data_IF_361658223911
#
_entry.id   IF_361658223911
#
_cell.length_a   1.000
_cell.length_b   1.000
_cell.length_c   1.000
_cell.angle_alpha   90.00
_cell.angle_beta   90.00
_cell.angle_gamma   90.00
#
_symmetry.space_group_name_H-M   'P 1'
#
loop_
_entity.id
_entity.type
_entity.pdbx_description
1 polymer ?
#
# COMPACT_ATOMS: atom_id res chain seq x y z
N UNK A 1 6.68 17.23 23.44
CA UNK A 1 7.10 16.05 23.05
C UNK A 1 6.16 14.60 23.27
N UNK A 2 5.44 14.86 24.34
CA UNK A 2 3.81 13.66 24.27
C UNK A 2 2.95 14.22 23.16
N UNK A 3 3.11 14.53 21.82
CA UNK A 3 1.98 14.82 21.41
C UNK A 3 1.60 13.87 20.19
N UNK A 4 2.71 13.69 19.51
CA UNK A 4 2.49 12.84 18.16
C UNK A 4 2.35 11.25 18.26
N UNK A 5 2.93 10.44 19.14
CA UNK A 5 2.51 9.37 19.39
C UNK A 5 1.04 9.21 19.89
N UNK A 6 0.46 9.84 20.84
CA UNK A 6 -0.81 9.69 21.04
C UNK A 6 -1.85 10.03 19.73
N UNK A 7 -1.30 10.98 18.28
CA UNK A 7 -2.35 10.71 17.38
C UNK A 7 -2.11 9.44 16.69
N UNK A 8 -0.79 9.14 16.57
CA UNK A 8 -0.42 7.62 15.68
C UNK A 8 -1.28 6.75 16.53
N UNK A 9 -1.36 6.55 17.96
CA UNK A 9 -2.04 5.76 18.76
C UNK A 9 -4.06 6.02 18.19
N UNK A 10 -4.02 7.12 18.11
CA UNK A 10 -5.75 7.56 18.01
C UNK A 10 -6.00 7.23 16.61
N UNK A 11 -4.51 7.04 15.54
CA UNK A 11 -4.83 6.17 14.20
C UNK A 11 -4.83 4.72 14.39
N UNK A 12 -4.87 4.33 15.20
CA UNK A 12 -4.25 3.06 15.39
C UNK A 12 -3.18 2.72 14.31
N UNK A 13 -1.71 3.41 14.42
CA UNK A 13 -0.79 3.10 13.72
C UNK A 13 0.25 2.83 14.84
N UNK A 14 0.62 1.46 14.61
CA UNK A 14 1.91 0.76 16.14
C UNK A 14 2.98 1.73 16.31
N UNK A 15 3.55 1.71 17.41
CA UNK A 15 4.47 2.14 17.40
C UNK A 15 5.90 1.44 16.68
N UNK A 16 6.12 0.84 16.06
CA UNK A 16 7.26 0.49 14.95
C UNK A 16 7.16 1.83 14.02
N UNK A 17 6.01 2.55 13.99
CA UNK A 17 5.77 3.84 13.01
C UNK A 17 7.34 4.61 13.42
N UNK A 18 7.04 4.83 15.75
CA UNK A 18 8.09 5.83 15.43
C UNK A 18 9.64 5.26 14.82
N UNK A 19 10.01 4.51 15.10
CA UNK A 19 11.54 3.99 14.55
C UNK A 19 11.38 4.36 13.11
N UNK A 20 11.17 5.06 11.91
CA UNK A 20 10.56 5.57 10.91
C UNK A 20 10.59 4.53 9.99
N UNK A 21 9.91 3.55 10.54
CA UNK A 21 9.34 1.92 9.12
C UNK A 21 8.05 2.06 9.89
N UNK A 22 7.46 2.91 8.61
CA UNK A 22 6.14 2.78 8.26
C UNK A 22 5.52 1.01 7.18
N UNK A 23 5.16 0.44 7.86
CA UNK A 23 4.64 -0.85 6.94
C UNK A 23 3.79 -0.46 5.71
N UNK A 24 3.65 -1.52 4.90
CA UNK A 24 1.82 -1.62 4.17
C UNK A 24 0.65 -0.97 4.68
N UNK A 25 0.44 -1.78 5.96
CA UNK A 25 -0.38 -1.27 6.93
C UNK A 25 -1.02 -0.29 7.45
N UNK A 26 0.35 0.42 7.90
CA UNK A 26 0.35 1.86 8.96
C UNK A 26 0.30 2.40 7.52
N UNK A 27 0.95 2.75 6.55
CA UNK A 27 0.49 3.57 5.06
C UNK A 27 -1.29 3.95 4.58
N UNK A 28 -2.09 2.36 4.74
CA UNK A 28 -3.23 2.28 4.43
C UNK A 28 -3.77 2.92 5.64
N UNK A 29 -3.53 2.69 6.77
CA UNK A 29 -4.30 3.29 7.89
C UNK A 29 -4.27 4.64 7.78
N UNK A 30 -3.20 4.90 7.75
CA UNK A 30 -2.30 6.88 7.52
C UNK A 30 -3.34 7.67 6.42
N UNK A 31 -3.31 6.77 5.14
CA UNK A 31 -4.28 7.18 3.98
C UNK A 31 -5.66 7.38 4.11
N UNK A 32 -6.42 6.24 5.04
CA UNK A 32 -8.01 5.91 5.13
C UNK A 32 -7.94 7.18 6.42
N UNK A 33 -7.27 7.56 7.42
CA UNK A 33 -7.58 8.70 8.24
C UNK A 33 -6.77 10.13 7.84
N UNK A 34 -6.54 10.25 6.40
CA UNK A 34 -6.21 11.69 6.32
C UNK A 34 -7.03 12.76 6.21
N UNK A 35 -7.88 12.76 6.28
CA UNK A 35 -9.24 13.81 6.70
C UNK A 35 -9.08 14.31 8.70
N UNK A 36 -8.55 13.10 8.75
CA UNK A 36 -8.23 13.80 10.30
C UNK A 36 -6.63 14.80 10.93
N UNK A 37 -6.21 14.53 9.72
CA UNK A 37 -5.23 15.40 9.88
C UNK A 37 -5.41 16.84 10.13
N UNK A 38 -6.37 17.44 9.88
CA UNK A 38 -6.79 18.60 9.83
C UNK A 38 -7.14 18.88 11.52
N UNK A 39 -7.52 17.77 12.10
CA UNK A 39 -7.75 18.20 13.62
C UNK A 39 -6.58 18.13 14.80
N UNK A 40 -5.33 18.08 13.70
CA UNK A 40 -3.90 17.60 14.68
C UNK A 40 -3.76 19.03 15.13
N UNK A 41 -3.36 19.39 16.28
CA UNK A 41 -2.81 20.84 16.96
C UNK A 41 -1.23 20.98 16.37
N UNK A 42 -0.73 19.76 16.07
CA UNK A 42 0.84 20.13 15.56
C UNK A 42 0.67 20.28 14.15
N UNK A 43 -0.19 20.10 13.72
CA UNK A 43 0.05 20.56 12.16
C UNK A 43 -0.63 21.70 12.21
N UNK A 44 0.31 22.90 12.29
CA UNK A 44 0.14 24.10 12.34
C UNK A 44 -1.10 24.61 10.86
N UNK A 45 -1.74 25.14 11.12
CA UNK A 45 -2.74 25.60 9.87
C UNK A 45 -1.98 26.74 9.08
N UNK A 46 -0.43 26.38 8.20
CA UNK A 46 -0.37 26.73 7.53
C UNK A 46 -0.82 26.23 5.59
N UNK A 47 -0.63 26.85 5.01
CA UNK A 47 -0.81 26.93 3.70
C UNK A 47 -0.27 25.52 3.17
N UNK A 48 0.91 25.26 2.98
CA UNK A 48 2.12 24.52 2.41
C UNK A 48 1.39 23.05 3.43
N UNK A 49 1.37 22.99 4.62
CA UNK A 49 0.35 21.71 5.33
C UNK A 49 -0.90 21.56 4.81
N UNK A 50 -1.99 21.99 4.82
CA UNK A 50 -2.88 22.28 4.35
C UNK A 50 -2.59 21.47 2.45
N UNK A 51 -1.86 22.01 1.77
CA UNK A 51 -1.95 21.85 0.54
C UNK A 51 -1.05 19.83 0.12
N UNK A 52 -0.85 19.74 1.39
CA UNK A 52 0.12 18.56 2.34
C UNK A 52 -1.29 17.28 2.46
N UNK A 53 -1.86 17.58 3.78
CA UNK A 53 -3.31 16.75 3.70
C UNK A 53 -4.39 16.86 2.48
N UNK A 54 -4.02 17.68 1.49
CA UNK A 54 -4.99 17.71 0.17
C UNK A 54 -4.13 16.87 -0.47
N UNK A 55 -3.22 16.52 -0.62
CA UNK A 55 -2.33 15.31 -1.33
C UNK A 55 -2.46 14.22 -1.00
N UNK A 56 -2.86 14.21 0.73
CA UNK A 56 -2.94 12.43 1.53
C UNK A 56 -4.37 12.26 0.98
N UNK A 57 -5.24 13.22 0.44
CA UNK A 57 -6.75 12.86 0.31
C UNK A 57 -6.58 12.65 -1.52
N UNK A 58 -5.71 12.67 -1.96
CA UNK A 58 -5.50 12.43 -3.45
C UNK A 58 -5.37 10.71 -3.52
N UNK A 59 -3.87 10.97 -2.41
CA UNK A 59 -3.59 9.32 -2.62
C UNK A 59 -4.23 8.59 -1.77
N UNK A 60 -5.02 8.78 -0.67
CA UNK A 60 -6.16 8.04 -0.33
C UNK A 60 -7.50 7.45 -1.55
N UNK A 61 -7.29 8.59 -2.41
CA UNK A 61 -8.37 7.71 -3.64
C UNK A 61 -8.21 7.37 -4.27
N UNK A 62 -6.67 7.27 -4.89
CA UNK A 62 -5.87 6.26 -5.71
C UNK A 62 -5.33 4.68 -5.14
N UNK A 63 -5.46 5.24 -3.52
CA UNK A 63 -5.12 3.81 -2.92
C UNK A 63 -6.33 2.80 -3.54
N UNK A 64 -7.60 3.51 -3.54
CA UNK A 64 -8.68 2.20 -3.88
C UNK A 64 -8.87 2.18 -5.08
N UNK A 65 -8.17 2.01 -5.93
CA UNK A 65 -7.88 1.28 -6.87
C UNK A 65 -6.54 0.57 -7.38
N UNK A 66 -6.19 0.49 -6.00
CA UNK A 66 -5.08 -0.28 -6.03
C UNK A 66 -5.04 -2.04 -5.46
N UNK A 67 -6.34 -2.37 -5.31
CA UNK A 67 -6.68 -3.76 -5.14
C UNK A 67 -6.63 -5.25 -6.08
N UNK A 68 -6.33 -5.63 -5.93
CA UNK A 68 -5.65 -7.00 -6.73
C UNK A 68 -6.90 -7.32 -7.33
N UNK A 69 -7.54 -6.42 -8.21
CA UNK A 69 -9.13 -7.35 -8.97
C UNK A 69 -8.77 -6.11 -10.40
N UNK A 70 -8.80 -6.53 -12.17
CA UNK A 70 -9.66 -5.83 -12.85
C UNK A 70 -10.14 -5.13 -12.64
N UNK A 71 -10.24 -3.08 -13.10
CA UNK A 71 -10.78 -1.97 -13.10
C UNK A 71 -11.89 -2.00 -14.69
N UNK A 72 -12.63 -1.82 -13.99
CA UNK A 72 -14.06 -1.26 -15.50
C UNK A 72 -13.89 0.15 -15.87
N UNK A 73 -14.00 0.04 -17.15
CA UNK A 73 -13.89 1.26 -17.62
C UNK A 73 -13.44 2.62 -17.12
N UNK A 74 -15.21 2.64 -16.17
CA UNK A 74 -15.00 3.96 -15.49
C UNK A 74 -14.35 4.15 -14.14
N UNK A 75 -14.05 2.99 -13.80
CA UNK A 75 -12.70 3.00 -12.59
C UNK A 75 -11.28 3.35 -13.21
N UNK A 76 -10.89 2.78 -14.18
CA UNK A 76 -9.69 3.54 -15.22
C UNK A 76 -9.74 5.28 -15.42
N UNK A 77 -11.06 5.11 -15.92
CA UNK A 77 -11.24 6.89 -15.86
C UNK A 77 -11.56 7.73 -14.32
N UNK A 78 -11.62 7.05 -13.59
CA UNK A 78 -11.81 7.52 -12.07
C UNK A 78 -10.09 7.80 -11.45
N UNK A 79 -9.57 6.45 -11.84
CA UNK A 79 -7.90 6.90 -11.31
C UNK A 79 -7.34 7.09 -12.06
N UNK A 80 -6.99 7.69 -13.89
CA UNK A 80 -6.39 8.73 -14.21
C UNK A 80 -7.20 10.15 -13.88
N UNK A 81 -8.05 10.37 -13.86
CA UNK A 81 -8.81 12.05 -13.13
C UNK A 81 -8.23 12.35 -11.77
N UNK A 82 -7.86 11.17 -10.93
CA UNK A 82 -7.43 11.31 -9.54
C UNK A 82 -5.49 11.66 -9.65
N UNK A 83 -5.04 10.60 -10.30
CA UNK A 83 -3.37 11.18 -10.68
C UNK A 83 -3.39 12.58 -11.08
N UNK A 84 -3.62 12.94 -12.34
CA UNK A 84 -3.96 14.28 -12.69
C UNK A 84 -4.19 15.24 -12.11
N UNK A 85 -5.36 15.57 -10.86
CA UNK A 85 -5.40 15.92 -9.90
C UNK A 85 -4.52 16.14 -9.09
N UNK A 86 -4.15 14.68 -8.61
CA UNK A 86 -2.57 15.09 -7.82
C UNK A 86 -1.37 15.72 -8.00
N UNK A 87 -1.34 15.59 -9.64
CA UNK A 87 -0.43 16.05 -10.43
C UNK A 87 -0.26 17.67 -10.49
N UNK A 88 -1.53 18.06 -10.91
CA UNK A 88 -1.79 19.70 -10.96
C UNK A 88 -1.57 20.00 -9.64
N UNK A 89 -2.64 19.67 -8.46
CA UNK A 89 -2.07 20.12 -7.18
C UNK A 89 -0.49 20.22 -6.71
N UNK A 90 -0.22 19.24 -6.94
CA UNK A 90 1.39 19.50 -6.73
C UNK A 90 2.06 20.27 -7.14
N UNK A 91 2.67 20.84 -8.55
CA UNK A 91 2.95 21.31 -9.49
C UNK A 91 2.35 23.04 -9.16
N UNK A 92 0.94 23.45 -8.90
CA UNK A 92 0.65 24.55 -8.33
C UNK A 92 1.33 24.96 -6.81
N UNK A 93 1.14 23.95 -5.99
CA UNK A 93 1.01 24.55 -4.75
C UNK A 93 1.89 24.25 -3.67
N UNK A 94 2.68 22.75 -3.85
CA UNK A 94 3.93 22.45 -3.18
C UNK A 94 5.38 22.65 -4.13
N UNK A 95 5.69 23.45 -5.25
CA UNK A 95 6.90 23.96 -6.04
C UNK A 95 7.40 22.93 -6.58
N UNK A 96 8.99 23.15 -6.73
CA UNK A 96 9.68 22.49 -6.98
C UNK A 96 10.44 21.13 -5.85
N UNK A 97 9.32 20.30 -5.88
CA UNK A 97 9.62 18.92 -5.13
C UNK A 97 10.58 18.18 -5.09
N UNK A 98 11.77 17.57 -4.66
CA UNK A 98 12.38 16.69 -5.44
C UNK A 98 11.65 15.13 -5.05
N UNK A 99 10.95 14.80 -6.35
CA UNK A 99 10.40 13.44 -6.75
C UNK A 99 10.98 12.33 -6.34
N UNK A 100 10.60 10.71 -5.51
CA UNK A 100 10.76 10.12 -5.74
C UNK A 100 10.77 9.25 -6.65
N UNK A 101 11.64 7.88 -7.08
CA UNK A 101 11.12 7.20 -8.40
C UNK A 101 10.39 6.58 -8.18
N UNK A 102 9.13 6.39 -6.98
CA UNK A 102 7.93 5.39 -6.93
C UNK A 102 7.11 6.75 -7.28
N UNK A 103 6.93 8.01 -6.39
CA UNK A 103 5.93 8.94 -7.02
C UNK A 103 5.89 9.41 -8.22
N UNK A 104 7.69 9.37 -9.13
CA UNK A 104 7.18 9.62 -10.75
C UNK A 104 6.56 8.33 -11.01
N UNK A 105 6.62 7.33 -11.17
CA UNK A 105 6.42 6.04 -11.25
C UNK A 105 4.22 6.34 -11.43
N UNK A 106 3.83 6.39 -10.20
CA UNK A 106 2.33 7.16 -10.02
C UNK A 106 2.02 8.07 -11.48
N UNK A 107 3.33 8.90 -10.88
CA UNK A 107 2.63 10.45 -11.57
C UNK A 107 2.52 10.34 -13.13
N UNK A 108 3.45 9.81 -13.81
CA UNK A 108 3.55 9.45 -15.26
C UNK A 108 3.39 8.04 -15.91
N UNK A 109 3.31 6.98 -15.56
CA UNK A 109 3.41 5.54 -15.99
C UNK A 109 2.88 4.65 -15.32
N UNK A 110 1.41 4.88 -14.58
CA UNK A 110 0.56 4.49 -13.85
C UNK A 110 -0.62 4.56 -14.89
N UNK A 111 -1.27 5.38 -15.93
CA UNK A 111 -1.66 5.82 -16.30
C UNK A 111 -2.06 4.67 -17.80
N UNK A 112 -0.56 4.83 -18.39
CA UNK A 112 -0.24 3.78 -19.46
C UNK A 112 -0.60 2.81 -19.03
N UNK A 113 0.05 1.74 -17.66
CA UNK A 113 0.30 0.42 -16.83
C UNK A 113 -0.92 0.24 -16.82
N UNK A 114 -2.28 1.03 -16.10
CA UNK A 114 -3.61 0.58 -16.61
C UNK A 114 -4.35 0.38 -17.50
N UNK A 115 -3.91 1.47 -18.94
CA UNK A 115 -4.80 1.25 -20.03
C UNK A 115 -3.97 -0.06 -20.65
N UNK A 116 -2.83 -0.68 -20.58
CA UNK A 116 -2.54 -1.87 -20.86
C UNK A 116 -2.84 -3.09 -20.37
N UNK A 117 -3.39 -3.38 -19.00
CA UNK A 117 -2.78 -3.96 -18.20
C UNK A 117 -4.51 -4.18 -17.37
N UNK A 118 -5.24 -2.63 -17.50
CA UNK A 118 -6.32 -2.76 -16.60
C UNK A 118 -6.78 -3.24 -15.50
N UNK A 119 -5.18 -3.11 -14.56
CA UNK A 119 -5.20 -3.58 -12.85
C UNK A 119 -4.07 -2.71 -12.27
N UNK A 120 -3.66 -2.28 -11.27
CA UNK A 120 -2.67 -1.98 -10.63
C UNK A 120 -2.62 -3.19 -8.99
N UNK A 121 -3.12 -4.05 -9.09
CA UNK A 121 -3.20 -4.54 -7.77
C UNK A 121 -2.45 -6.26 -8.19
N UNK A 122 -2.56 -6.65 -9.26
CA UNK A 122 -2.38 -8.07 -9.90
C UNK A 122 -0.49 -8.10 -10.08
N UNK A 123 -0.21 -6.81 -9.91
CA UNK A 123 1.51 -6.98 -10.29
C UNK A 123 2.58 -6.31 -8.65
N UNK A 124 1.82 -6.87 -8.14
CA UNK A 124 2.38 -6.10 -6.95
C UNK A 124 2.94 -7.16 -6.08
N UNK A 125 4.19 -7.11 -5.44
CA UNK A 125 4.88 -8.08 -4.70
C UNK A 125 4.30 -8.56 -3.25
N UNK A 126 3.01 -7.94 -3.18
CA UNK A 126 2.34 -8.20 -1.91
C UNK A 126 1.98 -10.17 -1.64
N UNK A 127 1.34 -10.57 -2.63
CA UNK A 127 1.68 -11.87 -2.91
C UNK A 127 2.69 -12.72 -2.32
N UNK A 128 4.04 -12.16 -2.44
CA UNK A 128 5.35 -12.76 -2.37
C UNK A 128 5.61 -12.99 -0.86
N UNK A 129 5.38 -10.96 -0.46
CA UNK A 129 5.68 -11.08 0.57
C UNK A 129 4.90 -11.97 1.95
N UNK A 130 3.56 -11.98 1.44
CA UNK A 130 2.64 -13.12 2.44
C UNK A 130 3.23 -14.37 1.86
N UNK A 131 3.63 -14.44 1.16
CA UNK A 131 3.96 -16.03 0.88
C UNK A 131 5.35 -16.32 1.88
N UNK A 132 6.41 -15.25 2.30
CA UNK A 132 7.43 -14.96 2.88
C UNK A 132 7.02 -15.08 4.31
N UNK A 133 5.59 -14.91 4.64
CA UNK A 133 5.52 -14.73 6.17
C UNK A 133 5.12 -16.64 6.53
N UNK A 134 4.38 -17.11 5.38
CA UNK A 134 4.33 -18.35 5.72
C UNK A 134 5.12 -19.21 5.77
N UNK A 135 6.07 -19.24 4.70
CA UNK A 135 7.55 -19.91 5.01
C UNK A 135 8.12 -19.46 6.38
N UNK A 136 8.04 -18.63 6.73
CA UNK A 136 8.84 -18.17 7.92
C UNK A 136 8.25 -18.85 9.50
N UNK A 137 7.00 -18.92 9.56
CA UNK A 137 6.00 -19.87 10.63
C UNK A 137 6.35 -20.90 10.19
N UNK A 138 6.12 -21.99 8.96
CA UNK A 138 6.76 -23.17 8.49
C UNK A 138 7.96 -23.40 8.96
N UNK A 139 9.32 -22.47 8.72
CA UNK A 139 10.54 -23.01 9.25
C UNK A 139 11.31 -22.98 10.35
N UNK A 140 10.19 -21.79 11.38
CA UNK A 140 10.27 -22.28 13.16
C UNK A 140 9.17 -23.57 13.52
N UNK A 141 8.66 -23.87 12.89
CA UNK A 141 8.01 -25.49 13.02
C UNK A 141 8.70 -26.66 12.78
N UNK A 142 9.53 -26.44 11.52
CA UNK A 142 10.64 -27.04 10.78
C UNK A 142 11.61 -27.41 12.00
N UNK A 143 11.91 -26.85 13.29
CA UNK A 143 13.51 -26.65 13.91
C UNK A 143 13.95 -27.85 14.09
N UNK A 144 13.05 -29.02 14.45
CA UNK A 144 13.45 -30.29 14.68
C UNK A 144 13.97 -30.95 13.22
N UNK A 145 13.75 -30.87 12.27
CA UNK A 145 13.83 -31.64 10.82
C UNK A 145 15.35 -31.22 10.34
N UNK A 146 15.87 -32.93 10.80
CA UNK A 146 17.49 -33.35 9.80
C UNK A 146 17.80 -32.64 8.36
N UNK A 147 16.84 -31.86 7.74
CA UNK A 147 16.82 -31.27 6.49
C UNK A 147 15.50 -30.20 6.56
N UNK A 148 15.50 -28.78 7.05
CA UNK A 148 14.49 -28.01 6.72
C UNK A 148 14.27 -27.76 5.43
N UNK A 149 15.12 -27.65 4.67
CA UNK A 149 14.60 -27.22 2.94
C UNK A 149 14.09 -27.88 2.50
N UNK A 150 14.35 -29.10 2.62
CA UNK A 150 13.46 -30.41 1.99
C UNK A 150 12.44 -30.58 2.93
N UNK A 151 12.36 -30.18 3.63
CA UNK A 151 11.18 -30.38 4.53
C UNK A 151 10.23 -29.28 4.16
N UNK A 152 10.66 -27.86 4.11
CA UNK A 152 9.70 -26.90 4.02
C UNK A 152 9.26 -27.04 2.44
N UNK A 153 10.18 -27.15 1.38
CA UNK A 153 9.69 -27.50 -0.13
C UNK A 153 8.24 -28.74 -0.11
N UNK A 154 8.46 -29.43 0.70
CA UNK A 154 7.18 -30.83 0.59
C UNK A 154 6.43 -30.15 1.46
N UNK A 155 6.12 -29.57 2.98
CA UNK A 155 5.27 -29.04 3.39
C UNK A 155 4.63 -27.52 2.29
N UNK A 156 5.28 -26.85 1.53
CA UNK A 156 5.01 -26.02 0.98
C UNK A 156 4.29 -26.85 -0.92
N UNK A 157 4.50 -27.67 -1.06
CA UNK A 157 4.16 -28.02 -2.45
C UNK A 157 2.85 -29.39 -1.83
N UNK A 158 2.75 -29.94 -0.73
CA UNK A 158 1.32 -30.67 -0.30
C UNK A 158 0.46 -29.91 -0.10
N UNK A 159 0.79 -28.02 0.66
CA UNK A 159 -0.37 -27.20 0.65
C UNK A 159 -0.94 -26.47 -0.40
N UNK A 160 -0.01 -26.28 -1.20
CA UNK A 160 -0.69 -25.61 -2.73
C UNK A 160 -1.69 -26.72 -3.46
N UNK A 161 -1.06 -27.99 -3.45
CA UNK A 161 -1.74 -29.36 -3.76
C UNK A 161 -3.51 -29.02 -3.03
N UNK A 162 -3.15 -28.98 -1.88
CA UNK A 162 -4.42 -28.95 -1.20
C UNK A 162 -5.81 -27.48 -1.47
N UNK A 163 -4.73 -26.58 -1.23
CA UNK A 163 -5.84 -25.11 -1.76
C UNK A 163 -6.21 -25.13 -2.98
N UNK A 164 -5.45 -25.79 -4.22
CA UNK A 164 -6.20 -25.73 -5.36
C UNK A 164 -7.52 -26.91 -5.95
N UNK A 165 -7.29 -28.21 -5.32
CA UNK A 165 -7.99 -28.69 -5.29
C UNK A 165 -9.70 -28.10 -4.30
N UNK A 166 -9.12 -27.53 -3.55
CA UNK A 166 -10.10 -27.04 -2.48
C UNK A 166 -11.00 -25.84 -3.45
N UNK A 167 -10.35 -25.03 -4.47
CA UNK A 167 -10.84 -23.94 -4.91
C UNK A 167 -10.55 -23.83 -6.62
N UNK A 168 -11.54 -25.28 -7.50
CA UNK A 168 -11.51 -25.12 -8.53
C UNK A 168 -11.60 -23.89 -9.27
N UNK A 169 -10.76 -23.65 -9.84
CA UNK A 169 -11.09 -22.55 -10.99
C UNK A 169 -12.15 -22.73 -11.50
N UNK A 170 -13.37 -21.64 -10.83
CA UNK A 170 -14.72 -21.70 -12.24
C UNK A 170 -14.08 -20.70 -13.29
N UNK A 171 -14.09 -21.89 -14.55
CA UNK A 171 -14.06 -21.07 -15.72
C UNK A 171 -15.20 -20.29 -16.45
#
# INVERSE_FOLDING_TARGET
MKTYGAILNAMKVSKQAWFQTLCGNHVQKLLLNAEKFEMLPCLKDSKPVQHLIQAFKFLKEIQSFTEAKFLAPLQIIGLKNSIKTLKAHMQKNLGEVRVTPKFHLLLHHFEDFVDEFQTLGYFTEQGIESLHAEINKVFIQAGFAKNKNQWLLKHQWRRNLLRDISNPVKD
#
